data_IF_289215553689
#
_entry.id   IF_289215553689
#
_cell.length_a   1.000
_cell.length_b   1.000
_cell.length_c   1.000
_cell.angle_alpha   90.00
_cell.angle_beta   90.00
_cell.angle_gamma   90.00
#
_symmetry.space_group_name_H-M   'P 1'
#
loop_
_entity.id
_entity.type
_entity.pdbx_description
1 polymer ?
#
# COMPACT_ATOMS: atom_id res chain seq x y z
N UNK A 1 6.19 21.17 -3.13
CA UNK A 1 6.86 20.15 -2.10
C UNK A 1 5.87 19.11 -1.20
N UNK A 2 4.51 19.75 -0.43
CA UNK A 2 4.20 19.72 0.64
C UNK A 2 2.69 18.69 0.00
N UNK A 3 2.05 19.29 -1.27
CA UNK A 3 1.71 18.43 -2.16
C UNK A 3 2.70 16.62 -2.60
N UNK A 4 3.73 16.60 -2.52
CA UNK A 4 4.07 15.48 -2.84
C UNK A 4 4.38 14.68 -1.91
N UNK A 5 4.79 15.11 -0.32
CA UNK A 5 4.12 14.65 0.62
C UNK A 5 2.82 14.02 1.30
N UNK A 6 1.82 14.58 0.75
CA UNK A 6 0.62 14.71 0.94
C UNK A 6 -0.02 13.15 0.22
N UNK A 7 0.99 13.40 -1.07
CA UNK A 7 0.01 12.32 -2.14
C UNK A 7 1.32 10.92 -2.45
N UNK A 8 2.55 11.27 -1.28
CA UNK A 8 3.25 9.63 -1.39
C UNK A 8 1.92 9.22 -0.35
N UNK A 9 2.05 7.56 -1.03
CA UNK A 9 1.38 6.70 -0.54
C UNK A 9 2.17 5.43 -0.39
N UNK A 10 3.32 5.37 -0.98
CA UNK A 10 4.21 4.38 -0.96
C UNK A 10 5.48 5.18 -0.54
N UNK A 11 6.22 4.89 0.71
CA UNK A 11 5.63 4.26 1.64
C UNK A 11 4.44 5.52 2.42
N UNK A 12 3.40 4.46 3.01
CA UNK A 12 2.12 5.45 3.31
C UNK A 12 2.79 6.16 4.30
N UNK A 13 3.30 7.42 4.84
CA UNK A 13 3.38 7.86 6.13
C UNK A 13 2.48 8.96 6.82
N UNK A 14 2.63 8.32 7.78
CA UNK A 14 1.31 8.68 9.22
C UNK A 14 1.10 10.23 9.44
N UNK A 15 -0.06 10.40 9.58
CA UNK A 15 -0.62 11.66 9.78
C UNK A 15 -0.06 12.52 8.58
N UNK A 16 0.90 12.32 7.39
CA UNK A 16 1.28 13.41 6.50
C UNK A 16 0.60 12.92 5.26
N UNK A 17 0.78 10.98 4.20
CA UNK A 17 -0.62 10.95 3.54
C UNK A 17 -1.73 11.35 3.65
N UNK A 18 -2.25 12.32 2.84
CA UNK A 18 -3.30 12.45 2.34
C UNK A 18 -3.62 13.96 3.07
N UNK A 19 -2.65 14.74 3.80
CA UNK A 19 -2.70 15.47 4.40
C UNK A 19 -2.39 16.89 4.33
N UNK A 20 -2.56 17.70 3.16
CA UNK A 20 -1.67 19.16 2.69
C UNK A 20 -1.06 19.94 4.20
N UNK A 21 -2.27 20.27 5.18
CA UNK A 21 -1.53 21.50 5.92
C UNK A 21 -0.75 20.67 6.40
N UNK A 22 -1.03 19.25 7.00
CA UNK A 22 0.19 18.81 7.99
C UNK A 22 1.07 18.60 7.39
N UNK A 23 1.37 18.28 5.89
CA UNK A 23 2.34 18.19 5.38
C UNK A 23 3.01 19.69 5.26
N UNK A 24 2.69 20.95 4.91
CA UNK A 24 2.96 22.35 5.27
C UNK A 24 3.80 22.43 6.21
N UNK A 25 2.38 22.12 7.88
CA UNK A 25 3.04 22.05 8.98
C UNK A 25 4.49 21.17 8.98
N UNK A 26 4.47 20.21 8.93
CA UNK A 26 5.89 19.16 8.87
C UNK A 26 7.11 19.81 8.17
N UNK A 27 6.98 20.39 6.80
CA UNK A 27 8.22 21.48 6.41
C UNK A 27 8.37 22.19 7.03
N UNK A 28 7.56 23.46 7.70
CA UNK A 28 7.77 24.56 8.30
C UNK A 28 8.84 24.04 9.54
N UNK A 29 8.03 22.89 10.12
CA UNK A 29 9.04 22.63 11.74
C UNK A 29 10.67 21.92 11.40
N UNK A 30 10.31 21.28 10.36
CA UNK A 30 11.89 20.88 9.31
C UNK A 30 12.35 22.07 9.11
N UNK A 31 11.87 23.60 9.01
CA UNK A 31 13.10 24.57 8.47
C UNK A 31 12.62 25.01 7.05
N UNK A 32 12.18 23.77 6.45
CA UNK A 32 12.21 23.86 4.56
C UNK A 32 10.91 24.65 4.32
N UNK A 33 11.07 25.78 3.59
CA UNK A 33 9.83 26.88 3.50
C UNK A 33 9.45 26.23 2.01
N UNK A 34 7.78 26.04 2.53
CA UNK A 34 7.60 25.89 0.83
C UNK A 34 6.91 26.61 -0.28
N UNK A 35 7.23 27.23 -0.14
CA UNK A 35 7.44 28.75 -1.00
C UNK A 35 8.48 29.35 -1.23
N UNK A 36 8.49 30.14 -2.31
CA UNK A 36 9.31 31.11 -2.59
C UNK A 36 8.92 32.07 -3.33
N UNK A 37 8.42 33.55 -2.37
CA UNK A 37 7.60 34.94 -2.83
C UNK A 37 6.42 33.81 -3.02
N UNK A 38 5.74 34.32 -4.28
CA UNK A 38 4.42 33.96 -4.93
C UNK A 38 4.23 32.36 -5.11
N UNK A 39 5.15 31.71 -5.44
CA UNK A 39 5.64 30.60 -5.93
C UNK A 39 5.58 29.32 -4.85
N UNK A 40 4.60 28.34 -5.31
CA UNK A 40 5.19 26.63 -4.48
C UNK A 40 5.73 26.44 -5.12
N UNK A 41 7.26 25.76 -4.17
CA UNK A 41 8.59 25.00 -4.72
C UNK A 41 8.00 23.51 -5.06
N UNK A 42 8.80 22.86 -5.74
CA UNK A 42 8.89 22.07 -6.31
C UNK A 42 9.56 20.92 -5.80
N UNK A 43 9.51 19.53 -5.64
CA UNK A 43 10.87 18.67 -5.43
C UNK A 43 11.87 19.03 -6.19
N UNK A 44 11.99 19.30 -7.05
CA UNK A 44 13.67 19.79 -8.07
C UNK A 44 13.91 21.00 -7.20
N UNK A 45 13.01 21.97 -6.83
CA UNK A 45 13.75 23.31 -5.78
C UNK A 45 14.56 23.12 -4.45
N UNK A 46 14.33 21.90 -3.97
CA UNK A 46 15.15 21.06 -3.28
C UNK A 46 16.82 21.32 -3.43
N UNK A 47 17.57 21.76 -2.37
CA UNK A 47 18.97 21.55 -2.47
C UNK A 47 19.17 20.03 -1.71
N UNK A 48 20.47 19.33 -2.02
CA UNK A 48 20.76 18.05 -1.64
C UNK A 48 20.81 18.47 0.05
N UNK A 49 20.91 18.91 0.89
CA UNK A 49 21.27 19.33 2.60
C UNK A 49 19.54 19.32 2.82
N UNK A 50 18.20 20.50 1.75
CA UNK A 50 17.29 20.47 2.27
C UNK A 50 16.80 18.86 1.81
N UNK A 51 17.09 18.13 0.80
CA UNK A 51 16.78 16.60 1.01
C UNK A 51 16.79 15.71 1.82
N UNK A 52 18.80 15.52 2.27
CA UNK A 52 18.59 15.07 3.19
C UNK A 52 17.96 15.50 4.58
N UNK A 53 17.84 16.68 4.89
CA UNK A 53 16.93 17.15 6.06
C UNK A 53 15.69 16.84 6.07
N UNK A 54 14.85 16.57 4.87
CA UNK A 54 13.55 16.06 4.86
C UNK A 54 13.84 14.89 5.09
N UNK A 55 14.48 13.79 4.57
CA UNK A 55 14.51 12.16 4.45
C UNK A 55 14.90 11.70 6.43
N UNK A 56 15.78 12.61 6.95
CA UNK A 56 16.38 12.26 8.20
C UNK A 56 14.99 12.57 9.10
N UNK A 57 14.45 13.99 8.93
CA UNK A 57 12.70 14.21 10.22
C UNK A 57 11.77 13.05 9.33
N UNK A 58 11.88 12.75 8.03
CA UNK A 58 10.65 11.36 7.92
C UNK A 58 11.30 10.21 8.80
N UNK A 59 12.68 10.12 8.41
CA UNK A 59 12.81 8.45 9.41
C UNK A 59 12.29 8.80 10.86
N UNK A 60 12.94 10.05 11.75
CA UNK A 60 12.38 10.70 12.65
C UNK A 60 10.64 10.16 13.27
N UNK A 61 10.10 10.53 12.36
CA UNK A 61 9.08 10.76 11.87
C UNK A 61 8.33 9.12 11.96
N UNK A 62 8.60 8.35 11.23
CA UNK A 62 8.61 7.20 11.35
C UNK A 62 8.69 6.35 12.73
N UNK A 63 9.92 6.75 13.17
CA UNK A 63 10.34 6.41 14.22
C UNK A 63 9.51 6.68 15.60
N UNK A 64 8.86 7.42 15.37
CA UNK A 64 7.99 8.23 16.48
C UNK A 64 6.20 7.15 16.35
N UNK A 65 5.88 6.76 15.60
CA UNK A 65 5.12 6.19 14.88
C UNK A 65 4.95 4.49 15.52
N UNK A 66 6.26 4.25 15.68
CA UNK A 66 6.67 2.66 16.23
C UNK A 66 6.99 2.00 14.56
N UNK A 67 7.37 2.95 13.69
CA UNK A 67 7.59 1.83 12.53
C UNK A 67 8.96 2.29 12.35
N UNK A 68 9.52 1.49 11.61
CA UNK A 68 11.37 1.87 11.38
C UNK A 68 11.70 2.78 10.10
N UNK A 69 12.91 3.33 10.88
CA UNK A 69 13.19 4.80 10.15
C UNK A 69 13.74 4.01 9.14
N UNK A 70 13.99 2.95 8.31
CA UNK A 70 14.42 2.88 7.13
C UNK A 70 13.71 2.76 6.03
N UNK A 71 12.20 2.68 6.77
CA UNK A 71 11.37 2.58 5.57
C UNK A 71 11.26 4.57 4.58
N UNK A 72 11.84 5.10 5.33
CA UNK A 72 11.93 6.68 4.86
C UNK A 72 13.11 6.28 3.28
N UNK A 73 14.40 5.56 3.11
CA UNK A 73 15.35 5.24 2.76
C UNK A 73 13.77 4.68 1.26
N UNK A 74 12.86 4.19 1.26
CA UNK A 74 12.17 3.29 0.20
C UNK A 74 11.79 4.88 -0.77
N UNK A 75 11.82 6.14 -0.17
CA UNK A 75 11.73 7.25 -0.89
C UNK A 75 12.75 7.63 -2.03
N UNK A 76 13.88 7.07 -1.57
CA UNK A 76 15.01 6.97 -2.25
C UNK A 76 15.48 5.75 -2.97
N UNK A 77 15.26 6.07 -4.62
CA UNK A 77 15.52 5.23 -5.76
C UNK A 77 15.77 5.58 -7.06
N UNK A 78 15.34 5.31 -8.14
CA UNK A 78 15.71 5.18 -9.18
C UNK A 78 14.07 5.46 -9.66
N UNK A 79 14.33 6.73 -10.43
CA UNK A 79 13.44 7.69 -11.54
C UNK A 79 13.65 7.00 -13.30
N UNK A 80 12.14 6.14 -13.75
CA UNK A 80 12.38 6.21 -14.54
C UNK A 80 11.03 7.21 -15.56
N UNK A 81 12.38 8.23 -16.65
CA UNK A 81 11.20 9.23 -17.06
C UNK A 81 10.99 8.70 -18.65
N UNK A 82 9.83 8.81 -18.67
CA UNK A 82 8.79 8.86 -20.30
C UNK A 82 9.33 10.20 -20.97
N UNK A 83 10.36 10.21 -21.86
CA UNK A 83 10.94 11.59 -22.59
C UNK A 83 10.03 12.25 -23.21
N UNK A 84 9.06 11.48 -23.92
CA UNK A 84 7.48 11.74 -24.47
C UNK A 84 6.87 12.17 -24.16
N UNK A 85 6.47 12.18 -23.04
CA UNK A 85 4.91 12.74 -21.93
C UNK A 85 5.38 14.13 -21.71
N UNK A 86 4.63 14.97 -21.00
CA UNK A 86 4.71 16.01 -20.74
C UNK A 86 4.94 16.11 -19.64
N UNK A 87 6.27 16.99 -18.83
CA UNK A 87 6.87 17.11 -17.81
C UNK A 87 5.89 17.48 -16.68
N UNK A 88 4.52 18.03 -17.01
CA UNK A 88 3.43 18.54 -15.34
C UNK A 88 2.89 17.17 -15.07
N UNK A 89 2.96 16.03 -16.13
CA UNK A 89 1.43 15.58 -15.85
C UNK A 89 2.19 13.66 -15.28
N UNK A 90 1.07 13.06 -14.78
CA UNK A 90 2.35 11.97 -13.83
C UNK A 90 2.28 10.69 -14.84
N UNK A 91 2.02 11.21 -15.92
CA UNK A 91 2.73 10.36 -17.33
C UNK A 91 4.25 10.27 -17.63
N UNK A 92 4.60 11.61 -17.21
CA UNK A 92 6.14 11.55 -17.44
C UNK A 92 6.74 10.26 -16.04
N UNK A 93 6.75 10.08 -15.17
CA UNK A 93 7.20 9.29 -14.46
C UNK A 93 6.44 8.04 -14.62
N UNK A 94 7.20 6.95 -14.85
CA UNK A 94 6.31 5.58 -14.80
C UNK A 94 6.30 4.78 -13.78
N UNK A 95 6.43 5.56 -12.52
CA UNK A 95 5.59 4.99 -11.01
C UNK A 95 4.81 5.46 -11.14
N UNK A 96 4.16 6.80 -10.92
CA UNK A 96 3.33 7.32 -10.92
C UNK A 96 2.52 7.39 -12.37
N UNK A 97 3.21 7.09 -13.23
CA UNK A 97 1.73 6.73 -14.29
C UNK A 97 1.26 5.30 -13.95
N UNK A 98 1.96 4.41 -13.56
CA UNK A 98 1.78 2.93 -12.82
C UNK A 98 0.35 2.79 -12.13
N UNK A 99 0.52 4.10 -11.23
CA UNK A 99 -0.09 4.43 -9.74
C UNK A 99 -1.64 4.84 -10.48
N UNK A 100 -1.94 5.96 -12.11
CA UNK A 100 -2.69 6.65 -12.54
C UNK A 100 -3.32 5.02 -12.96
N UNK A 101 -2.85 3.87 -13.66
CA UNK A 101 -3.13 3.27 -14.47
C UNK A 101 -4.00 2.23 -13.56
N UNK A 102 -2.89 2.11 -12.46
CA UNK A 102 -4.05 0.70 -11.12
C UNK A 102 -4.98 1.61 -10.85
N UNK A 103 -5.26 3.11 -10.48
CA UNK A 103 -6.59 3.23 -9.76
C UNK A 103 -7.40 3.88 -10.66
N UNK A 104 -7.26 3.80 -12.51
CA UNK A 104 -8.51 3.42 -13.22
C UNK A 104 -9.25 1.97 -13.14
N UNK A 105 -8.50 0.86 -12.80
CA UNK A 105 -8.52 -0.21 -12.95
C UNK A 105 -9.45 -0.53 -11.45
N UNK A 106 -8.74 -0.23 -9.68
CA UNK A 106 -9.52 -0.14 -8.94
C UNK A 106 -10.63 0.55 -9.00
N UNK A 107 -10.98 1.70 -9.64
CA UNK A 107 -11.72 2.55 -9.20
C UNK A 107 -13.50 2.02 -10.33
N UNK A 108 -12.94 1.18 -11.40
CA UNK A 108 -14.06 0.97 -11.98
C UNK A 108 -13.74 1.40 -13.30
N UNK A 109 -13.00 2.13 -13.75
CA UNK A 109 -12.49 2.94 -14.79
C UNK A 109 -12.04 2.39 -16.09
N UNK A 110 -11.78 0.78 -15.86
CA UNK A 110 -10.48 0.49 -16.47
C UNK A 110 -10.50 0.98 -18.48
N UNK A 111 -11.27 1.02 -18.72
CA UNK A 111 -11.40 1.44 -20.18
C UNK A 111 -10.70 3.20 -20.46
N UNK A 112 -10.47 4.20 -18.96
CA UNK A 112 -9.93 5.28 -18.99
C UNK A 112 -8.66 5.11 -19.30
N UNK A 113 -8.03 4.35 -18.32
CA UNK A 113 -6.80 3.49 -18.44
C UNK A 113 -6.57 3.08 -19.89
N UNK A 114 -6.77 2.54 -20.71
CA UNK A 114 -6.95 1.95 -22.21
C UNK A 114 -6.42 2.64 -22.91
N UNK A 115 -7.68 3.99 -22.65
CA UNK A 115 -7.68 4.95 -23.98
C UNK A 115 -6.61 5.88 -23.43
N UNK A 116 -5.94 6.08 -22.15
CA UNK A 116 -4.19 7.03 -22.10
C UNK A 116 -3.62 6.06 -22.51
N UNK A 117 -3.37 4.73 -22.76
CA UNK A 117 -2.03 3.72 -23.13
C UNK A 117 -2.40 3.96 -24.66
N UNK A 118 -3.60 4.13 -25.27
CA UNK A 118 -3.59 4.55 -26.73
C UNK A 118 -3.40 6.09 -27.51
N UNK A 119 -2.81 6.91 -26.47
CA UNK A 119 -2.80 8.05 -26.43
C UNK A 119 -3.57 9.21 -26.51
N UNK A 120 -4.67 8.81 -25.97
CA UNK A 120 -5.86 10.00 -25.28
C UNK A 120 -4.92 10.91 -24.25
N UNK A 121 -4.36 12.28 -24.67
CA UNK A 121 -3.96 13.02 -23.69
C UNK A 121 -4.71 13.74 -23.23
N UNK A 122 -5.71 14.19 -23.77
CA UNK A 122 -7.26 15.36 -23.65
C UNK A 122 -8.43 14.74 -22.25
N UNK A 123 -9.25 13.96 -22.77
CA UNK A 123 -10.64 13.66 -22.11
C UNK A 123 -9.95 12.40 -21.03
N UNK A 124 -10.35 11.37 -21.81
CA UNK A 124 -8.99 10.33 -21.09
C UNK A 124 -8.28 10.60 -19.88
N UNK A 125 -6.98 11.65 -20.05
CA UNK A 125 -6.25 12.29 -18.70
C UNK A 125 -6.82 12.99 -18.19
N UNK A 126 -7.75 13.76 -18.11
CA UNK A 126 -8.38 14.87 -17.47
C UNK A 126 -9.65 13.92 -16.13
N UNK A 127 -9.62 12.86 -17.29
CA UNK A 127 -10.98 11.59 -16.19
C UNK A 127 -9.72 10.92 -15.44
N UNK A 128 -8.82 10.48 -15.70
CA UNK A 128 -8.03 9.89 -14.91
C UNK A 128 -7.49 10.23 -13.64
N UNK A 129 -7.35 11.37 -13.81
CA UNK A 129 -7.03 12.63 -12.78
C UNK A 129 -7.73 12.83 -11.93
N UNK A 130 -9.20 13.06 -12.19
CA UNK A 130 -10.69 13.17 -11.38
C UNK A 130 -10.43 11.79 -10.59
N UNK A 131 -10.15 10.58 -11.37
CA UNK A 131 -10.32 9.08 -10.77
C UNK A 131 -8.84 8.52 -9.92
N UNK A 132 -7.83 9.35 -10.25
CA UNK A 132 -6.17 9.01 -9.12
C UNK A 132 -6.71 9.64 -7.74
N UNK A 133 -7.11 11.14 -8.01
CA UNK A 133 -7.81 11.88 -6.22
C UNK A 133 -8.46 11.09 -6.01
N UNK A 134 -9.82 10.56 -6.29
CA UNK A 134 -10.47 9.84 -5.58
C UNK A 134 -9.93 8.82 -5.42
N UNK A 135 -9.03 7.59 -5.66
CA UNK A 135 -8.61 6.76 -5.61
C UNK A 135 -7.17 7.44 -4.26
N UNK A 136 -6.85 7.85 -4.40
CA UNK A 136 -5.77 8.61 -3.23
C UNK A 136 -6.60 8.92 -1.66
N UNK A 137 -7.76 9.53 -1.93
CA UNK A 137 -8.58 9.77 -0.81
C UNK A 137 -9.33 8.43 -0.30
N UNK A 138 -9.77 7.60 -1.41
CA UNK A 138 -10.13 6.52 -0.98
C UNK A 138 -9.10 5.04 0.49
N UNK A 139 -7.88 5.43 -0.02
CA UNK A 139 -6.84 4.62 0.30
C UNK A 139 -6.66 5.39 1.46
N UNK A 140 -6.85 6.79 1.99
CA UNK A 140 -6.47 7.53 2.80
C UNK A 140 -7.29 7.29 3.92
N UNK A 141 -8.29 6.99 3.72
CA UNK A 141 -9.93 6.56 4.13
C UNK A 141 -9.50 5.24 4.58
N UNK A 142 -9.05 4.55 4.11
CA UNK A 142 -8.85 3.04 4.50
C UNK A 142 -8.03 2.93 5.81
N UNK A 143 -7.19 3.73 4.97
CA UNK A 143 -5.78 3.46 6.11
C UNK A 143 -5.94 4.00 7.12
N UNK A 144 -6.67 5.46 7.50
CA UNK A 144 -7.28 6.07 8.68
C UNK A 144 -8.08 5.32 9.64
N UNK A 145 -9.07 4.49 8.89
CA UNK A 145 -10.21 3.66 9.79
C UNK A 145 -9.22 2.71 10.48
N UNK A 146 -8.31 1.74 9.64
CA UNK A 146 -7.61 0.77 10.00
C UNK A 146 -7.20 0.80 11.23
N UNK A 147 -6.00 2.74 11.02
CA UNK A 147 -5.63 2.79 12.64
C UNK A 147 -5.89 3.45 13.73
N UNK A 148 -7.47 3.64 13.30
CA UNK A 148 -8.28 4.48 14.12
C UNK A 148 -8.67 3.73 15.33
N UNK A 149 -8.80 2.46 15.78
CA UNK A 149 -9.39 1.61 16.14
C UNK A 149 -7.97 0.47 16.84
N UNK A 150 -7.81 0.29 18.28
CA UNK A 150 -7.18 -1.04 18.33
C UNK A 150 -7.86 -2.28 17.58
N UNK A 151 -7.30 -3.09 17.54
CA UNK A 151 -8.06 -4.43 17.11
C UNK A 151 -8.50 -4.30 15.83
N UNK A 152 -8.38 -3.25 14.84
CA UNK A 152 -8.70 -3.25 13.33
C UNK A 152 -7.07 -4.26 12.59
N UNK A 153 -6.21 -3.73 13.09
CA UNK A 153 -4.88 -4.30 12.81
C UNK A 153 -4.63 -5.11 13.87
N UNK A 154 -4.38 -6.24 13.88
CA UNK A 154 -3.87 -7.43 14.85
C UNK A 154 -3.20 -8.25 14.41
N UNK A 155 -1.72 -8.05 16.24
CA UNK A 155 -0.61 -9.09 15.89
C UNK A 155 -1.14 -10.41 16.51
N UNK A 156 -1.05 -11.34 15.76
CA UNK A 156 -0.95 -12.92 15.96
C UNK A 156 0.91 -13.29 16.26
N UNK A 157 0.66 -14.40 16.75
CA UNK A 157 2.03 -15.04 16.83
C UNK A 157 2.88 -14.76 15.59
N UNK A 158 2.76 -14.97 14.42
CA UNK A 158 3.10 -15.18 13.33
C UNK A 158 2.89 -14.44 12.41
N UNK A 159 1.77 -13.80 12.19
CA UNK A 159 1.61 -12.77 11.18
C UNK A 159 0.83 -11.77 11.83
N UNK A 160 0.65 -10.76 10.95
CA UNK A 160 -0.84 -9.77 11.25
C UNK A 160 -1.80 -9.76 10.23
N UNK A 161 -2.83 -9.23 11.02
CA UNK A 161 -4.19 -9.21 10.34
C UNK A 161 -4.77 -7.88 10.55
N UNK A 162 -4.99 -7.59 9.16
CA UNK A 162 -6.05 -6.70 8.79
C UNK A 162 -7.19 -6.61 8.69
N UNK A 163 -8.35 -6.31 9.53
CA UNK A 163 -9.47 -6.34 9.36
C UNK A 163 -10.45 -5.75 8.64
N UNK A 164 -10.37 -5.74 7.33
CA UNK A 164 -11.24 -4.88 6.48
C UNK A 164 -12.59 -4.77 6.98
N UNK A 165 -13.12 -6.36 6.81
CA UNK A 165 -14.45 -6.66 6.90
C UNK A 165 -15.69 -6.16 6.01
N UNK A 166 -16.21 -5.37 5.84
CA UNK A 166 -17.51 -4.45 4.82
C UNK A 166 -16.94 -3.71 4.86
N UNK A 167 -15.87 -2.45 5.42
CA UNK A 167 -15.81 -1.47 5.70
C UNK A 167 -14.41 -1.19 4.38
N UNK A 168 -13.80 -1.57 4.10
CA UNK A 168 -13.07 -1.79 2.98
C UNK A 168 -13.52 -2.26 1.69
N UNK A 169 -13.45 -1.72 0.37
CA UNK A 169 -13.84 -2.71 -0.73
C UNK A 169 -13.03 -3.92 -1.16
N UNK A 170 -13.41 -4.82 -1.46
CA UNK A 170 -12.62 -5.95 -2.15
C UNK A 170 -11.92 -5.74 -3.09
N UNK A 171 -11.98 -4.61 -4.22
CA UNK A 171 -11.11 -4.65 -5.08
C UNK A 171 -9.99 -3.49 -4.81
N UNK A 172 -9.83 -3.38 -3.57
CA UNK A 172 -9.26 -2.37 -2.68
C UNK A 172 -8.49 -2.67 -2.10
N UNK A 173 -8.75 -4.33 -0.91
CA UNK A 173 -7.68 -4.77 0.33
C UNK A 173 -6.58 -5.85 -0.45
N UNK A 174 -6.10 -5.68 -1.97
CA UNK A 174 -4.35 -6.25 -2.19
C UNK A 174 -4.02 -4.58 -2.18
N UNK A 175 -4.38 -3.40 -2.40
CA UNK A 175 -3.72 -2.36 -2.47
C UNK A 175 -3.31 -1.65 -1.20
N UNK A 176 -4.56 -2.15 -0.24
CA UNK A 176 -4.47 -1.91 1.33
C UNK A 176 -3.34 -2.29 1.96
N UNK A 177 -3.32 -3.78 1.57
CA UNK A 177 -2.55 -4.90 1.84
C UNK A 177 -1.29 -4.47 2.05
N UNK A 178 -0.93 -3.99 0.38
CA UNK A 178 0.49 -3.56 0.37
C UNK A 178 1.30 -2.46 0.85
N UNK A 179 0.49 -1.65 1.30
CA UNK A 179 0.64 -0.25 1.63
C UNK A 179 0.63 -0.33 3.37
N UNK A 180 -0.31 -1.08 4.07
CA UNK A 180 0.49 -1.69 5.64
C UNK A 180 1.38 -2.76 5.92
N UNK A 181 1.94 -3.80 5.06
CA UNK A 181 2.74 -4.74 4.53
C UNK A 181 4.40 -3.87 5.06
N UNK A 182 4.35 -2.75 4.77
CA UNK A 182 6.22 -1.82 4.62
C UNK A 182 5.73 -0.71 5.65
N UNK A 183 4.36 -0.74 6.62
CA UNK A 183 3.81 0.19 7.33
C UNK A 183 3.64 -0.98 8.85
N UNK A 184 3.87 -1.49 8.96
CA UNK A 184 3.98 -2.66 10.16
C UNK A 184 5.06 -2.29 11.75
N UNK A 185 4.93 -2.43 12.78
CA UNK A 185 6.41 -2.38 13.53
C UNK A 185 6.82 -3.67 13.07
N UNK A 186 6.71 -4.88 13.09
CA UNK A 186 7.51 -6.28 12.80
C UNK A 186 7.32 -6.48 11.78
N UNK A 187 8.19 -6.13 10.68
CA UNK A 187 8.63 -6.82 9.45
C UNK A 187 9.07 -8.18 9.45
N UNK A 188 9.07 -8.87 10.33
CA UNK A 188 9.40 -10.57 10.82
C UNK A 188 7.80 -10.80 10.46
N UNK A 189 7.21 -10.55 10.33
CA UNK A 189 5.41 -11.30 10.28
C UNK A 189 4.71 -10.58 8.91
N UNK A 190 4.31 -11.63 8.15
CA UNK A 190 3.61 -11.81 7.26
C UNK A 190 2.44 -10.41 7.42
N UNK A 191 1.70 -10.35 6.54
CA UNK A 191 0.87 -9.43 6.69
C UNK A 191 -0.68 -10.25 5.80
N UNK A 192 -1.53 -10.36 6.64
CA UNK A 192 -3.10 -10.79 5.80
C UNK A 192 -3.76 -9.63 6.04
N UNK A 193 -4.60 -9.35 5.42
CA UNK A 193 -6.06 -7.97 4.95
C UNK A 193 -6.72 -8.80 4.52
N UNK A 194 -7.90 -8.67 4.96
CA UNK A 194 -9.40 -9.37 4.07
C UNK A 194 -10.84 -8.37 3.99
N UNK A 195 -11.37 -8.03 3.18
CA UNK A 195 -12.61 -7.68 3.00
C UNK A 195 -13.87 -8.49 2.83
N UNK A 196 -14.56 -8.81 3.41
CA UNK A 196 -16.30 -9.21 2.58
C UNK A 196 -16.62 -8.67 1.18
N UNK A 197 -16.50 -9.55 0.27
CA UNK A 197 -16.76 -9.34 -0.98
C UNK A 197 -18.40 -9.19 -1.21
N UNK A 198 -18.47 -7.35 -1.75
CA UNK A 198 -20.04 -7.28 -1.92
C UNK A 198 -20.97 -7.74 -2.78
N UNK A 199 -22.18 -8.36 -2.13
CA UNK A 199 -23.65 -8.89 -2.33
C UNK A 199 -22.89 -11.01 -2.55
N UNK A 200 -22.11 -11.42 -1.78
CA UNK A 200 -21.65 -12.40 -1.78
C UNK A 200 -21.07 -12.86 -0.62
N UNK A 201 -20.98 -14.26 0.07
CA UNK A 201 -20.93 -14.95 1.32
C UNK A 201 -19.31 -15.18 1.35
N UNK A 202 -18.84 -14.45 0.88
CA UNK A 202 -17.00 -14.84 0.81
C UNK A 202 -16.49 -13.81 1.21
N UNK A 203 -15.45 -13.79 1.70
CA UNK A 203 -14.40 -12.47 2.03
C UNK A 203 -13.12 -12.93 1.14
N UNK A 204 -12.41 -12.02 0.74
CA UNK A 204 -11.38 -11.98 0.18
C UNK A 204 -9.96 -11.43 0.51
N UNK A 205 -9.13 -12.46 0.37
CA UNK A 205 -7.84 -12.37 1.27
C UNK A 205 -6.86 -11.58 0.27
N UNK A 206 -5.74 -10.81 1.10
CA UNK A 206 -4.53 -10.12 0.15
C UNK A 206 -3.69 -10.56 1.48
N UNK A 207 -2.26 -11.37 1.07
CA UNK A 207 -1.10 -11.58 1.63
C UNK A 207 0.03 -10.99 1.49
N UNK A 208 0.86 -10.13 2.03
CA UNK A 208 2.78 -9.45 1.35
C UNK A 208 2.94 -10.16 2.90
N UNK A 209 4.28 -10.07 2.00
CA UNK A 209 5.36 -10.37 3.07
C UNK A 209 7.08 -9.50 1.98
N UNK A 210 7.83 -9.55 2.83
CA UNK A 210 9.54 -8.97 2.58
C UNK A 210 10.41 -10.16 2.33
N UNK A 211 11.50 -9.98 0.71
CA UNK A 211 11.78 -10.69 0.72
C UNK A 211 12.82 -11.54 2.00
N UNK A 212 13.15 -10.73 2.71
CA UNK A 212 13.50 -11.47 3.82
C UNK A 212 13.01 -12.44 4.49
N UNK A 213 11.49 -12.66 4.48
CA UNK A 213 10.82 -13.75 5.27
C UNK A 213 11.05 -15.03 3.97
N UNK A 214 10.80 -14.91 2.70
CA UNK A 214 10.92 -15.60 1.39
C UNK A 214 12.23 -16.14 1.20
N UNK A 215 13.65 -15.21 1.93
CA UNK A 215 14.52 -16.27 1.80
C UNK A 215 14.84 -17.31 3.06
N UNK A 216 14.00 -16.75 4.13
CA UNK A 216 13.61 -18.09 5.28
C UNK A 216 12.68 -18.47 4.86
N UNK A 217 12.31 -19.17 3.64
CA UNK A 217 11.70 -20.20 2.77
C UNK A 217 9.89 -19.98 2.98
N UNK A 218 9.40 -18.98 3.75
CA UNK A 218 8.33 -18.68 3.22
C UNK A 218 7.63 -18.44 1.86
N UNK A 219 6.69 -19.21 2.00
CA UNK A 219 5.60 -18.98 0.82
C UNK A 219 4.19 -18.61 0.57
N UNK A 220 3.65 -17.78 0.62
CA UNK A 220 2.24 -17.04 0.65
C UNK A 220 1.22 -17.98 -0.24
N UNK A 221 2.04 -17.99 -1.32
CA UNK A 221 0.92 -18.80 -2.52
C UNK A 221 0.93 -20.06 -2.02
N UNK A 222 1.69 -20.82 -1.97
CA UNK A 222 1.80 -22.28 -1.14
C UNK A 222 0.45 -22.10 0.23
N UNK A 223 0.76 -21.49 1.03
CA UNK A 223 -0.09 -21.19 2.41
C UNK A 223 -1.05 -20.96 1.90
N UNK A 224 -1.28 -19.82 0.84
CA UNK A 224 -3.15 -19.65 1.14
C UNK A 224 -3.80 -20.57 0.29
N UNK A 225 -2.88 -21.53 -0.64
CA UNK A 225 -3.39 -22.24 -1.42
C UNK A 225 -3.73 -24.13 -0.47
N UNK A 226 -3.10 -24.30 0.24
CA UNK A 226 -3.41 -25.49 1.17
C UNK A 226 -4.69 -25.19 2.36
N UNK A 227 -4.40 -23.36 2.71
CA UNK A 227 -5.15 -22.97 3.92
C UNK A 227 -6.69 -23.07 3.25
N UNK A 228 -6.60 -22.61 1.89
CA UNK A 228 -7.94 -22.25 1.23
C UNK A 228 -8.61 -23.60 0.55
N UNK A 229 -8.34 -24.50 0.14
CA UNK A 229 -8.88 -25.89 -0.54
C UNK A 229 -9.18 -26.52 0.67
N UNK A 230 -8.81 -26.58 2.31
CA UNK A 230 -9.42 -27.05 3.83
C UNK A 230 -11.14 -26.21 3.78
N UNK A 231 -11.21 -25.71 3.35
CA UNK A 231 -12.46 -24.38 3.36
C UNK A 231 -13.24 -24.89 1.70
N UNK A 232 -13.01 -25.72 0.78
CA UNK A 232 -13.39 -26.02 -0.78
C UNK A 232 -13.66 -24.24 -1.32
N UNK A 233 -12.19 -23.82 -1.16
CA UNK A 233 -11.77 -22.96 -1.74
C UNK A 233 -11.11 -22.32 -2.46
N UNK A 234 -10.81 -21.42 -3.12
CA UNK A 234 -9.62 -21.07 -4.28
C UNK A 234 -8.01 -20.28 -3.34
N UNK A 235 -7.16 -20.51 -3.27
CA UNK A 235 -6.13 -19.73 -2.98
C UNK A 235 -4.75 -19.58 -4.16
N UNK A 236 -3.77 -19.07 -3.77
CA UNK A 236 -3.28 -18.46 -4.73
C UNK A 236 -2.37 -17.52 -4.49
N UNK A 237 -1.02 -17.73 -5.74
CA UNK A 237 -0.41 -16.77 -5.79
C UNK A 237 1.34 -16.76 -5.63
N UNK A 238 2.31 -15.72 -5.80
CA UNK A 238 3.54 -15.82 -5.76
C UNK A 238 3.97 -16.42 -3.89
N UNK A 239 5.49 -16.15 -3.47
CA UNK A 239 5.55 -16.66 -2.66
C UNK A 239 5.70 -14.92 -1.58
N UNK A 240 5.86 -14.07 -2.53
CA UNK A 240 5.96 -12.72 -1.73
C UNK A 240 4.66 -12.07 -1.74
N UNK A 241 3.39 -12.61 -1.90
CA UNK A 241 2.40 -12.06 -2.58
C UNK A 241 1.54 -12.63 -3.11
N UNK A 242 0.05 -12.90 -2.24
CA UNK A 242 -0.95 -14.12 -2.49
C UNK A 242 -2.41 -13.32 -2.25
N UNK A 243 -3.60 -14.46 -2.84
CA UNK A 243 -4.61 -14.04 -2.69
C UNK A 243 -5.54 -15.22 -2.09
N UNK A 244 -6.52 -15.16 -1.25
CA UNK A 244 -7.85 -16.12 -1.11
C UNK A 244 -9.03 -15.68 -0.99
N UNK A 245 -10.24 -16.52 -1.41
CA UNK A 245 -11.73 -16.65 -1.44
C UNK A 245 -12.27 -17.52 -0.44
N UNK A 246 -12.46 -17.09 0.86
CA UNK A 246 -13.07 -18.35 1.64
C UNK A 246 -14.40 -17.80 1.69
N UNK A 247 -15.50 -18.45 2.44
CA UNK A 247 -16.94 -18.13 2.90
C UNK A 247 -16.51 -17.47 4.26
N UNK A 248 -17.52 -16.35 4.46
CA UNK A 248 -17.44 -15.12 5.33
C UNK A 248 -17.41 -16.21 6.93
N UNK A 249 -18.36 -17.21 7.48
CA UNK A 249 -18.71 -18.11 7.80
C UNK A 249 -16.99 -18.45 8.76
N UNK A 250 -15.83 -18.46 8.29
CA UNK A 250 -14.82 -19.27 8.05
C UNK A 250 -13.86 -18.59 8.00
N UNK A 251 -14.11 -17.26 8.18
CA UNK A 251 -13.06 -15.95 8.46
C UNK A 251 -11.56 -16.15 9.46
N UNK A 252 -12.43 -16.72 11.02
CA UNK A 252 -11.97 -16.65 12.06
C UNK A 252 -10.55 -17.88 11.84
N UNK A 253 -11.16 -19.10 11.29
CA UNK A 253 -10.96 -20.42 11.20
C UNK A 253 -9.76 -20.58 10.45
N UNK A 254 -9.48 -19.86 9.33
CA UNK A 254 -9.08 -19.52 7.90
C UNK A 254 -7.85 -18.96 8.59
N UNK A 255 -8.27 -17.71 9.15
CA UNK A 255 -7.00 -16.51 10.03
C UNK A 255 -5.95 -17.51 10.74
N UNK A 256 -6.65 -18.45 11.65
CA UNK A 256 -6.04 -19.20 12.41
C UNK A 256 -5.15 -20.36 12.28
N UNK A 257 -5.84 -20.92 10.91
CA UNK A 257 -4.84 -22.31 9.90
C UNK A 257 -3.74 -21.22 9.43
N UNK A 258 -3.83 -20.09 8.28
CA UNK A 258 -2.58 -19.38 8.25
C UNK A 258 -1.94 -19.11 9.05
N UNK A 259 -2.15 -18.57 10.28
CA UNK A 259 -1.07 -18.47 11.32
C UNK A 259 -0.03 -19.31 11.38
N UNK A 260 -0.46 -20.56 11.77
CA UNK A 260 -0.06 -22.10 12.03
C UNK A 260 0.69 -22.34 11.06
N UNK A 261 0.52 -22.50 9.04
CA UNK A 261 0.98 -22.79 8.27
C UNK A 261 2.05 -22.13 8.00
N UNK A 262 2.05 -20.39 8.47
CA UNK A 262 3.59 -19.88 8.29
C UNK A 262 4.66 -20.47 9.29
N UNK A 263 3.84 -20.62 10.42
CA UNK A 263 4.98 -21.03 11.87
C UNK A 263 6.01 -22.36 11.13
N UNK A 264 4.98 -23.40 10.97
CA UNK A 264 5.59 -24.27 10.53
C UNK A 264 6.79 -24.42 9.06
N UNK A 265 5.92 -23.41 8.00
CA UNK A 265 7.07 -23.45 6.99
C UNK A 265 8.64 -22.41 7.25
N UNK A 266 8.19 -21.80 8.58
CA UNK A 266 9.60 -20.85 8.86
C UNK A 266 10.36 -21.69 9.72
N UNK A 267 9.53 -22.92 10.27
CA UNK A 267 10.76 -24.08 11.14
C UNK A 267 11.04 -25.11 10.21
N UNK A 268 11.13 -25.05 8.92
CA UNK A 268 11.25 -25.48 7.34
C UNK A 268 10.22 -27.19 7.66
N UNK A 269 9.32 -26.92 8.49
CA UNK A 269 8.75 -28.34 8.25
C UNK A 269 7.57 -28.47 7.14
N UNK A 270 6.95 -29.50 7.21
CA UNK A 270 6.23 -29.39 6.10
C UNK A 270 4.74 -29.24 6.72
N UNK A 271 4.15 -28.29 5.52
CA UNK A 271 2.87 -27.70 5.56
C UNK A 271 1.75 -28.51 5.13
N UNK A 272 0.64 -28.98 5.65
CA UNK A 272 -0.80 -30.01 5.28
C UNK A 272 -1.46 -29.33 5.81
N UNK A 273 -2.96 -29.12 5.17
CA UNK A 273 -4.55 -28.51 5.09
C UNK A 273 -4.79 -28.42 6.18
#
# INVERSE_FOLDING_TARGET
IHKALAYTTVPFIPDLSGQEDRSVAFLARIGITPKKGDRWRVLRDLSEEEKKKLCSALADHFASKGLSGNIALNLIGRVYTLSHEEPWTPLRDAREFSVLLNSTGRMGRAGVGVSICMGDRSAALEEAGKVLDEYRRTITKYLSWLTEKPGRIEELTNIYVAHGQGMIDDKMIGTISSLLSTNIPNLEKPLIAYSAIQGEKFAKFSARTIDLLVEKGLNLGEILKIAAEKYSSRGGGHNIAAGAQVPVKNVDAFIKLVNRLVKQQLEGKPIEG
#
